data_IF_453816295523
#
_entry.id   IF_453816295523
#
_cell.length_a   1.000
_cell.length_b   1.000
_cell.length_c   1.000
_cell.angle_alpha   90.00
_cell.angle_beta   90.00
_cell.angle_gamma   90.00
#
_symmetry.space_group_name_H-M   'P 1'
#
loop_
_entity.id
_entity.type
_entity.pdbx_description
1 polymer ?
#
# COMPACT_ATOMS: atom_id res chain seq x y z
N UNK A 1 27.37 -25.08 16.60
CA UNK A 1 27.10 -24.56 15.72
C UNK A 1 25.87 -25.07 15.62
N UNK A 2 24.54 -24.43 15.38
CA UNK A 2 23.48 -24.98 15.57
C UNK A 2 22.96 -25.46 14.18
N UNK A 3 22.67 -25.87 13.65
CA UNK A 3 22.07 -26.26 12.19
C UNK A 3 21.06 -26.19 12.06
N UNK A 4 20.37 -24.83 11.33
CA UNK A 4 19.07 -24.75 10.77
C UNK A 4 18.18 -25.75 9.82
N UNK A 5 18.24 -26.81 10.72
CA UNK A 5 17.26 -27.75 9.68
C UNK A 5 15.92 -26.97 9.39
N UNK A 6 15.51 -26.87 7.80
CA UNK A 6 14.38 -27.11 7.35
C UNK A 6 12.86 -26.88 8.12
N UNK A 7 12.95 -25.90 8.99
CA UNK A 7 12.07 -25.38 9.26
C UNK A 7 11.12 -24.25 8.25
N UNK A 8 10.14 -24.57 7.62
CA UNK A 8 9.28 -23.27 7.45
C UNK A 8 7.94 -23.25 8.00
N UNK A 9 7.53 -21.75 7.69
CA UNK A 9 6.02 -21.01 8.09
C UNK A 9 5.74 -20.41 6.75
N UNK A 10 4.49 -21.01 6.21
CA UNK A 10 3.74 -20.64 5.21
C UNK A 10 2.80 -19.64 5.51
N UNK A 11 2.67 -18.57 5.06
CA UNK A 11 1.96 -17.86 5.10
C UNK A 11 1.07 -17.36 3.53
N UNK A 12 -0.35 -18.17 3.85
CA UNK A 12 -0.93 -18.13 2.81
C UNK A 12 -2.54 -17.14 3.39
N UNK A 13 -2.63 -16.55 1.71
CA UNK A 13 -3.93 -16.01 1.91
C UNK A 13 -5.10 -16.54 0.77
N UNK A 14 -6.39 -16.55 0.78
CA UNK A 14 -7.80 -17.13 -0.48
C UNK A 14 -7.32 -15.61 -0.72
N UNK A 15 -7.13 -15.84 -2.12
CA UNK A 15 -7.61 -14.83 -3.01
C UNK A 15 -8.82 -14.53 -2.85
N UNK A 16 -9.30 -12.94 -3.18
CA UNK A 16 -11.07 -12.17 -3.39
C UNK A 16 -10.81 -11.76 -4.90
N UNK A 17 -11.67 -11.52 -5.21
CA UNK A 17 -12.44 -10.57 -6.55
C UNK A 17 -11.80 -9.69 -6.52
N UNK A 18 -10.84 -9.22 -7.30
CA UNK A 18 -9.99 -8.35 -7.49
C UNK A 18 -10.76 -7.05 -7.96
N UNK A 19 -10.93 -6.07 -7.14
CA UNK A 19 -11.63 -4.79 -8.03
C UNK A 19 -10.57 -4.01 -8.23
N UNK A 20 -10.89 -2.91 -9.26
CA UNK A 20 -10.21 -2.51 -9.67
C UNK A 20 -9.59 -1.19 -8.52
N UNK A 21 -8.25 -0.92 -8.02
CA UNK A 21 -7.79 -0.16 -7.20
C UNK A 21 -7.52 0.93 -7.35
N UNK A 22 -8.14 2.19 -7.18
CA UNK A 22 -7.86 3.52 -6.78
C UNK A 22 -6.43 4.24 -6.21
N UNK A 23 -5.72 4.64 -7.18
CA UNK A 23 -4.37 5.06 -6.52
C UNK A 23 -4.56 6.52 -6.13
N UNK A 24 -4.00 6.61 -5.05
CA UNK A 24 -3.83 8.00 -4.07
C UNK A 24 -2.16 8.17 -4.08
N UNK A 25 -1.29 9.38 -4.73
CA UNK A 25 -0.19 9.65 -4.02
C UNK A 25 -0.47 10.87 -3.07
N UNK A 26 0.32 10.63 -1.77
CA UNK A 26 0.49 10.98 -0.77
C UNK A 26 1.85 11.97 -0.51
N UNK A 27 2.56 11.96 -1.67
CA UNK A 27 4.08 12.58 -1.39
C UNK A 27 4.05 14.46 -1.62
N UNK A 28 2.65 14.44 -1.88
CA UNK A 28 2.27 15.86 -2.04
C UNK A 28 2.76 17.00 -0.83
N UNK A 29 3.61 17.83 -0.37
CA UNK A 29 3.51 18.88 0.59
C UNK A 29 2.88 19.86 0.97
N UNK A 30 1.76 20.04 0.28
CA UNK A 30 0.35 20.91 0.43
C UNK A 30 -0.49 20.38 1.01
N UNK A 31 -0.34 18.87 0.99
CA UNK A 31 -1.64 18.01 1.39
C UNK A 31 -2.91 18.32 0.76
N UNK A 32 -3.01 18.12 -0.44
CA UNK A 32 -3.74 18.55 -1.39
C UNK A 32 -4.72 17.44 -1.78
N UNK A 33 -3.95 16.16 -1.32
CA UNK A 33 -4.82 15.01 -1.24
C UNK A 33 -6.00 14.82 0.00
N UNK A 34 -5.80 14.96 0.72
CA UNK A 34 -6.52 14.91 1.79
C UNK A 34 -7.57 14.95 1.50
N UNK A 35 -8.69 16.24 0.67
CA UNK A 35 -9.85 16.27 -0.06
C UNK A 35 -10.26 15.40 -0.47
N UNK A 36 -9.78 14.92 -1.89
CA UNK A 36 -9.85 13.53 -2.65
C UNK A 36 -10.34 12.55 -1.66
N UNK A 37 -9.55 12.03 -0.47
CA UNK A 37 -9.16 10.97 0.22
C UNK A 37 -10.69 11.14 1.08
N UNK A 38 -10.64 12.21 2.40
CA UNK A 38 -11.91 12.49 2.30
C UNK A 38 -13.28 12.37 1.40
N UNK A 39 -13.40 12.33 0.35
CA UNK A 39 -14.32 11.56 -0.51
C UNK A 39 -14.68 10.49 -0.64
N UNK A 40 -13.64 10.42 -1.54
CA UNK A 40 -13.53 8.37 -1.64
C UNK A 40 -13.95 7.95 -0.25
N UNK A 41 -13.20 8.28 1.14
CA UNK A 41 -14.05 7.45 2.17
C UNK A 41 -15.28 7.79 2.63
N UNK A 42 -16.26 9.05 2.06
CA UNK A 42 -17.28 9.41 2.41
C UNK A 42 -18.03 8.24 1.58
N UNK A 43 -17.60 8.16 -0.03
CA UNK A 43 -18.64 7.71 -0.69
C UNK A 43 -18.69 5.83 -0.31
N UNK A 44 -20.04 5.29 -0.62
CA UNK A 44 -19.94 4.17 -0.55
C UNK A 44 -19.67 3.26 -1.20
N UNK A 45 -17.84 2.77 -1.13
CA UNK A 45 -17.91 2.17 -2.76
C UNK A 45 -17.05 0.80 -1.88
N UNK A 46 -16.77 -0.06 -2.68
CA UNK A 46 -16.18 -1.17 -2.37
C UNK A 46 -14.29 -1.52 -2.78
N UNK A 47 -13.99 -0.54 -3.72
CA UNK A 47 -13.05 -0.29 -4.34
C UNK A 47 -11.86 0.50 -3.24
N UNK A 48 -10.86 -0.49 -3.38
CA UNK A 48 -9.74 -0.22 -2.41
C UNK A 48 -8.91 1.04 -2.95
N UNK A 49 -8.36 1.41 -1.62
CA UNK A 49 -7.96 3.05 -2.19
C UNK A 49 -6.65 2.83 -2.09
N UNK A 50 -5.78 2.50 -2.56
CA UNK A 50 -3.96 2.69 -2.62
C UNK A 50 -3.24 3.95 -2.51
N UNK A 51 -2.93 4.23 -1.51
CA UNK A 51 -1.87 5.72 -0.79
C UNK A 51 -0.41 5.04 -1.43
N UNK A 52 -0.28 5.78 -2.58
CA UNK A 52 1.10 5.88 -3.02
C UNK A 52 1.97 6.96 -2.14
N UNK A 53 3.24 6.29 -1.59
CA UNK A 53 4.43 7.36 -1.23
C UNK A 53 5.65 6.51 -1.89
N UNK A 54 5.93 7.09 -3.07
CA UNK A 54 7.18 6.91 -4.08
C UNK A 54 8.20 7.85 -4.16
N UNK A 55 7.66 9.19 -3.93
CA UNK A 55 8.81 10.37 -3.90
C UNK A 55 9.20 11.07 -2.23
N UNK A 56 9.08 10.40 -1.40
CA UNK A 56 9.38 10.99 -0.44
C UNK A 56 9.46 10.26 0.70
N UNK A 57 11.22 9.40 0.77
CA UNK A 57 11.41 8.00 1.38
C UNK A 57 11.07 8.07 3.00
N UNK A 58 10.84 9.53 3.84
CA UNK A 58 10.57 9.28 4.75
C UNK A 58 8.83 10.15 5.43
N UNK A 59 8.03 9.63 4.36
CA UNK A 59 6.59 9.29 4.51
C UNK A 59 6.00 9.01 5.24
N UNK A 60 4.78 9.60 6.33
CA UNK A 60 4.03 9.15 7.45
C UNK A 60 3.24 7.99 6.73
N UNK A 61 3.18 8.03 5.89
CA UNK A 61 2.02 7.20 5.29
C UNK A 61 1.91 5.83 6.27
N UNK A 62 2.85 4.98 7.03
CA UNK A 62 1.96 4.16 7.30
C UNK A 62 1.38 3.86 9.01
N UNK A 63 2.11 5.17 9.00
CA UNK A 63 1.22 5.80 10.60
C UNK A 63 -0.12 6.07 10.30
N UNK A 64 0.01 7.26 8.95
CA UNK A 64 -1.73 7.60 8.44
C UNK A 64 -2.81 6.25 8.17
N UNK A 65 -2.29 5.40 7.67
CA UNK A 65 -2.92 4.21 7.27
C UNK A 65 -3.32 3.03 8.26
N UNK A 66 -2.50 3.19 9.75
CA UNK A 66 -2.50 2.40 10.42
C UNK A 66 -3.63 3.13 11.49
N UNK A 67 -3.96 4.70 11.48
CA UNK A 67 -5.43 5.70 11.75
C UNK A 67 -6.31 5.13 11.45
N UNK A 68 -6.68 5.20 10.36
CA UNK A 68 -7.45 5.84 9.15
C UNK A 68 -8.21 3.99 9.11
N UNK A 69 -7.56 3.15 8.92
CA UNK A 69 -7.75 1.71 8.94
C UNK A 69 -8.94 1.34 10.40
N UNK A 70 -8.91 2.36 11.44
CA UNK A 70 -9.54 2.48 12.44
C UNK A 70 -10.95 3.23 12.30
N UNK A 71 -11.40 4.32 11.03
CA UNK A 71 -12.15 4.76 10.84
C UNK A 71 -13.16 3.69 9.87
N UNK A 72 -14.17 4.66 9.48
CA UNK A 72 -15.23 4.81 8.86
C UNK A 72 -14.48 3.97 7.33
N UNK A 73 -15.07 3.20 6.63
CA UNK A 73 -14.38 3.15 4.93
C UNK A 73 -13.01 2.63 5.35
N UNK A 74 -12.29 2.65 6.52
CA UNK A 74 -10.95 2.58 6.55
C UNK A 74 -10.23 0.91 6.13
N UNK A 75 -11.50 0.33 6.05
CA UNK A 75 -11.19 -1.02 5.63
C UNK A 75 -10.51 -1.07 4.45
N UNK A 76 -11.03 -0.22 3.10
CA UNK A 76 -10.64 0.24 2.03
C UNK A 76 -8.83 0.24 1.69
N UNK A 77 -8.71 0.50 2.82
CA UNK A 77 -7.25 1.61 2.68
C UNK A 77 -6.32 0.41 2.34
N UNK A 78 -5.11 0.58 1.48
CA UNK A 78 -3.98 -0.21 1.55
C UNK A 78 -2.63 1.28 1.22
N UNK A 79 -1.37 0.71 1.36
CA UNK A 79 -0.42 1.56 0.91
C UNK A 79 0.52 0.48 0.24
N UNK A 80 1.10 1.64 -0.80
CA UNK A 80 2.35 1.42 -1.37
C UNK A 80 3.73 2.38 -0.57
N UNK A 81 4.62 2.02 -0.09
CA UNK A 81 5.98 3.20 0.32
C UNK A 81 6.89 3.03 0.05
N UNK A 82 7.66 3.42 -1.44
CA UNK A 82 8.62 3.13 -1.67
C UNK A 82 9.83 4.22 -0.22
N UNK A 83 10.71 3.07 0.74
CA UNK A 83 11.43 3.52 1.20
C UNK A 83 12.70 2.71 1.44
N UNK A 84 13.41 3.20 0.28
CA UNK A 84 14.91 2.99 -0.07
C UNK A 84 16.02 3.86 0.85
N UNK A 85 16.63 2.93 1.82
CA UNK A 85 17.68 3.95 2.15
C UNK A 85 18.74 4.34 1.35
N UNK A 86 18.93 3.87 0.27
CA UNK A 86 20.02 4.06 -0.52
C UNK A 86 19.66 4.93 -1.71
N UNK A 87 20.19 5.93 -1.97
CA UNK A 87 19.38 6.82 -3.20
C UNK A 87 19.91 6.20 -4.38
N UNK A 88 20.64 5.43 -4.53
CA UNK A 88 21.52 4.47 -5.59
C UNK A 88 20.69 2.92 -5.77
N UNK A 89 19.47 2.94 -5.07
CA UNK A 89 18.92 1.80 -5.47
C UNK A 89 17.97 2.14 -6.28
N UNK A 90 17.36 1.08 -7.29
CA UNK A 90 16.29 1.20 -8.12
C UNK A 90 15.04 1.28 -7.84
N UNK A 91 14.16 2.81 -8.06
CA UNK A 91 12.36 2.13 -7.78
C UNK A 91 11.85 1.35 -8.21
N UNK A 92 11.20 0.99 -8.02
CA UNK A 92 10.13 -0.68 -8.42
C UNK A 92 9.13 0.60 -9.26
N UNK A 93 8.80 0.16 -10.38
CA UNK A 93 7.58 0.40 -11.43
C UNK A 93 6.29 0.74 -10.50
N UNK A 94 5.21 1.58 -10.37
CA UNK A 94 4.47 1.87 -10.02
C UNK A 94 3.36 1.55 -10.39
N UNK A 95 3.78 1.16 -11.77
CA UNK A 95 2.66 0.82 -13.15
C UNK A 95 2.03 -0.50 -12.84
N UNK A 96 0.73 -0.35 -12.63
CA UNK A 96 -0.78 -1.03 -12.79
C UNK A 96 -0.39 -2.25 -13.57
N UNK A 97 0.29 -1.97 -14.54
CA UNK A 97 1.05 -3.44 -15.67
C UNK A 97 2.06 -4.08 -15.19
N UNK A 98 2.69 -3.30 -14.77
CA UNK A 98 3.94 -4.07 -13.96
C UNK A 98 3.95 -5.30 -13.24
N UNK A 99 4.54 -6.25 -13.25
CA UNK A 99 4.60 -7.55 -12.73
C UNK A 99 4.71 -7.49 -11.03
N UNK A 100 5.42 -6.88 -10.54
CA UNK A 100 5.30 -6.32 -9.15
C UNK A 100 4.54 -6.03 -8.55
N UNK A 101 3.87 -4.99 -9.26
CA UNK A 101 2.61 -4.32 -9.35
C UNK A 101 1.40 -5.03 -9.03
N UNK A 102 1.69 -6.37 -10.04
CA UNK A 102 0.16 -7.42 -9.96
C UNK A 102 0.06 -8.00 -8.89
N UNK A 103 1.68 -8.73 -8.74
CA UNK A 103 1.75 -9.19 -7.64
C UNK A 103 1.36 -8.53 -5.73
N UNK A 104 1.56 -7.27 -6.23
CA UNK A 104 1.20 -6.78 -4.84
C UNK A 104 -0.29 -6.51 -4.68
N UNK A 105 -0.90 -6.15 -6.02
CA UNK A 105 -2.84 -6.09 -5.77
C UNK A 105 -2.69 -7.39 -5.67
N UNK A 106 -2.15 -8.52 -5.98
CA UNK A 106 -2.84 -10.15 -5.69
C UNK A 106 -2.91 -10.48 -4.69
N UNK A 107 -2.17 -9.61 -3.77
CA UNK A 107 -1.72 -10.56 -2.58
C UNK A 107 -2.54 -9.22 -1.98
N UNK A 108 -2.95 -8.40 -1.95
CA UNK A 108 -3.81 -7.27 -1.29
C UNK A 108 -3.52 -6.70 0.08
N UNK A 109 -2.23 -6.89 0.47
CA UNK A 109 -1.64 -6.57 2.25
C UNK A 109 -2.12 -5.01 2.19
N UNK A 110 -2.76 -4.91 3.36
CA UNK A 110 -2.54 -3.54 3.75
C UNK A 110 -1.17 -2.61 3.50
N UNK A 111 -0.26 -3.21 4.21
CA UNK A 111 1.22 -2.39 3.82
C UNK A 111 2.21 -2.96 2.95
N UNK A 112 2.49 -2.25 2.24
CA UNK A 112 3.48 -2.82 0.90
C UNK A 112 4.71 -1.93 1.23
N UNK A 113 6.06 -2.02 1.70
CA UNK A 113 7.22 -1.04 1.91
C UNK A 113 7.85 -2.07 0.98
#
# INVERSE_FOLDING_TARGET
KRSSFGAAIFLCRRPLPTKKPIFLPVDETSYKWIEPLKEMLAEPSEHSVWLTANNCGTSGVVGMVNCLRQEPGGHRIRCLFISSLNAASPSPSINSSAKEMQTILQNDLVMNI
#
